data_IF_762606077681
#
_entry.id   IF_762606077681
#
_cell.length_a   1.000
_cell.length_b   1.000
_cell.length_c   1.000
_cell.angle_alpha   90.00
_cell.angle_beta   90.00
_cell.angle_gamma   90.00
#
_symmetry.space_group_name_H-M   'P 1'
#
loop_
_entity.id
_entity.type
_entity.pdbx_description
1 polymer ?
#
# COMPACT_ATOMS: atom_id res chain seq x y z
N UNK A 1 11.08 -30.38 4.15
CA UNK A 1 10.61 -30.11 2.82
C UNK A 1 10.69 -28.75 2.34
N UNK A 2 11.32 -28.31 1.35
CA UNK A 2 11.33 -26.51 0.80
C UNK A 2 10.41 -26.98 -0.22
N UNK A 3 9.03 -25.95 -0.18
CA UNK A 3 8.35 -25.78 -1.03
C UNK A 3 8.73 -24.51 -1.51
N UNK A 4 9.11 -24.56 -3.39
CA UNK A 4 9.21 -23.36 -4.05
C UNK A 4 7.92 -22.85 -4.80
N UNK A 5 8.17 -21.52 -4.88
CA UNK A 5 6.79 -20.61 -5.27
C UNK A 5 6.52 -21.33 -7.15
N UNK A 6 7.75 -21.92 -7.57
CA UNK A 6 7.42 -22.74 -8.83
C UNK A 6 7.32 -24.07 -8.77
N UNK A 7 6.89 -24.66 -7.66
CA UNK A 7 6.51 -26.06 -7.74
C UNK A 7 5.02 -26.00 -6.96
N UNK A 8 4.90 -24.63 -6.02
CA UNK A 8 3.36 -24.41 -5.87
C UNK A 8 2.62 -24.32 -6.91
N UNK A 9 2.85 -23.92 -8.26
CA UNK A 9 2.32 -23.27 -9.33
C UNK A 9 2.46 -24.30 -10.34
N UNK A 10 3.08 -25.06 -10.06
CA UNK A 10 3.21 -26.08 -11.62
C UNK A 10 2.17 -27.40 -10.81
N UNK A 11 1.63 -26.96 -9.51
CA UNK A 11 0.61 -28.20 -9.06
C UNK A 11 -0.67 -27.70 -9.27
N UNK A 12 -0.93 -25.88 -9.35
CA UNK A 12 -2.37 -25.19 -9.88
C UNK A 12 -2.41 -25.56 -10.81
N UNK A 13 -1.22 -25.41 -12.14
CA UNK A 13 -1.44 -25.89 -13.49
C UNK A 13 -2.03 -27.17 -13.59
N UNK A 14 -1.87 -27.67 -12.75
CA UNK A 14 -2.08 -29.43 -12.99
C UNK A 14 -3.51 -29.56 -12.22
N UNK A 15 -4.18 -28.80 -11.50
CA UNK A 15 -5.52 -28.33 -11.22
C UNK A 15 -6.28 -27.61 -11.91
N UNK A 16 -5.73 -26.57 -12.50
CA UNK A 16 -6.32 -26.26 -13.74
C UNK A 16 -6.75 -27.00 -15.02
N UNK A 17 -6.09 -28.09 -15.05
CA UNK A 17 -6.17 -28.65 -16.28
C UNK A 17 -7.35 -30.19 -16.06
N UNK A 18 -7.76 -30.38 -14.95
CA UNK A 18 -7.56 -31.71 -14.28
C UNK A 18 -9.30 -31.80 -14.04
N UNK A 19 -9.98 -30.58 -14.02
CA UNK A 19 -11.37 -30.57 -13.56
C UNK A 19 -12.17 -29.93 -14.23
N UNK A 20 -13.44 -30.35 -14.51
CA UNK A 20 -14.72 -29.61 -15.89
C UNK A 20 -15.98 -28.87 -14.62
N UNK A 21 -15.19 -28.25 -13.71
CA UNK A 21 -15.75 -27.52 -13.11
C UNK A 21 -14.96 -26.07 -12.68
N UNK A 22 -16.17 -24.61 -13.20
CA UNK A 22 -15.46 -23.47 -13.02
C UNK A 22 -14.85 -23.48 -11.91
N UNK A 23 -13.29 -22.74 -12.18
CA UNK A 23 -13.06 -22.20 -10.37
C UNK A 23 -12.57 -20.72 -10.43
N UNK A 24 -12.70 -20.06 -9.64
CA UNK A 24 -11.99 -19.01 -9.51
C UNK A 24 -10.72 -18.90 -8.15
N UNK A 25 -9.93 -18.62 -8.74
CA UNK A 25 -8.68 -18.41 -7.78
C UNK A 25 -7.62 -17.25 -7.47
N UNK A 26 -7.82 -16.82 -6.35
CA UNK A 26 -7.23 -15.53 -6.07
C UNK A 26 -6.08 -15.39 -5.34
N UNK A 27 -5.18 -14.76 -6.36
CA UNK A 27 -3.38 -14.89 -5.66
C UNK A 27 -3.38 -13.58 -4.83
N UNK A 28 -2.35 -13.34 -3.74
CA UNK A 28 -2.06 -11.80 -3.31
C UNK A 28 -0.54 -11.54 -3.16
N UNK A 29 -0.11 -10.31 -3.51
CA UNK A 29 1.64 -10.37 -3.17
C UNK A 29 1.60 -9.31 -3.11
N UNK A 30 2.96 -9.16 -2.39
CA UNK A 30 3.63 -7.16 -1.80
C UNK A 30 4.43 -7.36 -3.03
N UNK A 31 5.16 -8.78 -3.94
CA UNK A 31 6.27 -8.32 -4.68
C UNK A 31 6.15 -8.93 -6.17
N UNK A 32 5.15 -8.85 -6.51
CA UNK A 32 4.95 -9.02 -8.14
C UNK A 32 6.17 -9.08 -9.21
N UNK A 33 6.97 -8.31 -9.10
CA UNK A 33 8.14 -8.62 -9.75
C UNK A 33 9.02 -9.65 -9.11
N UNK A 34 9.03 -10.21 -8.21
CA UNK A 34 9.26 -11.47 -7.69
C UNK A 34 8.92 -12.81 -8.52
N UNK A 35 7.49 -12.51 -9.19
CA UNK A 35 6.70 -13.88 -9.32
C UNK A 35 7.61 -13.93 -10.92
N UNK A 36 7.68 -15.10 -11.45
CA UNK A 36 8.11 -16.12 -12.42
C UNK A 36 6.80 -15.06 -13.57
N UNK A 37 7.41 -14.46 -14.69
CA UNK A 37 6.95 -13.96 -15.80
C UNK A 37 5.68 -15.22 -16.57
N UNK A 38 6.41 -16.55 -16.28
CA UNK A 38 4.88 -17.67 -16.93
C UNK A 38 4.06 -17.62 -16.08
N UNK A 39 3.79 -16.42 -14.54
CA UNK A 39 2.68 -17.16 -14.18
C UNK A 39 1.38 -15.42 -14.32
N UNK A 40 2.01 -14.67 -14.65
CA UNK A 40 0.99 -13.69 -15.07
C UNK A 40 0.68 -13.50 -16.48
N UNK A 41 0.92 -14.69 -17.25
CA UNK A 41 0.36 -14.64 -18.50
C UNK A 41 -1.40 -14.84 -18.16
N UNK A 42 -1.99 -14.30 -19.55
CA UNK A 42 -3.17 -14.67 -19.41
C UNK A 42 -3.28 -15.97 -19.48
N UNK A 43 -4.56 -16.93 -19.52
CA UNK A 43 -4.92 -18.16 -19.17
C UNK A 43 -4.26 -18.78 -17.46
N UNK A 44 -4.04 -17.93 -16.98
CA UNK A 44 -3.25 -18.24 -15.58
C UNK A 44 -3.63 -17.36 -14.82
N UNK A 45 -3.49 -16.08 -14.57
CA UNK A 45 -3.47 -14.68 -13.55
C UNK A 45 -3.91 -14.24 -15.15
N UNK A 46 -5.63 -13.80 -15.11
CA UNK A 46 -5.89 -12.92 -16.39
C UNK A 46 -6.30 -11.97 -15.83
N UNK A 47 -6.44 -11.47 -14.65
CA UNK A 47 -6.65 -9.91 -13.93
C UNK A 47 -5.83 -9.97 -13.17
N UNK A 48 -5.27 -9.06 -12.79
CA UNK A 48 -4.05 -8.24 -12.15
C UNK A 48 -4.56 -7.14 -11.68
N UNK A 49 -4.90 -6.79 -10.51
CA UNK A 49 -5.64 -5.39 -9.78
C UNK A 49 -4.35 -5.23 -8.72
N UNK A 50 -3.95 -4.03 -8.81
CA UNK A 50 -3.52 -3.06 -8.03
C UNK A 50 -4.20 -2.22 -6.76
N UNK A 51 -3.50 -2.97 -5.36
CA UNK A 51 -3.78 -2.22 -4.01
C UNK A 51 -3.58 -1.22 -3.26
N UNK A 52 -3.59 0.36 -3.98
CA UNK A 52 -2.46 0.87 -3.98
C UNK A 52 -2.39 1.90 -2.01
N UNK A 53 -1.99 2.57 -2.08
CA UNK A 53 -2.09 3.34 -0.80
C UNK A 53 -3.31 4.52 -1.03
N UNK A 54 -4.34 4.53 0.30
CA UNK A 54 -5.36 5.36 0.46
C UNK A 54 -5.47 6.78 -0.77
N UNK A 55 -6.80 7.08 -1.32
CA UNK A 55 -6.47 7.61 -2.19
C UNK A 55 -7.95 8.59 -1.40
N UNK A 56 -8.00 9.96 -2.08
CA UNK A 56 -9.06 10.76 -1.38
C UNK A 56 -10.33 10.44 -1.46
N UNK A 57 -10.69 9.45 -2.88
CA UNK A 57 -12.00 8.85 -3.08
C UNK A 57 -11.89 7.35 -2.06
N UNK A 58 -10.92 6.77 -1.78
CA UNK A 58 -11.30 5.73 -1.02
C UNK A 58 -11.76 6.39 0.98
N UNK A 59 -10.95 7.43 1.19
CA UNK A 59 -11.21 7.96 2.43
C UNK A 59 -12.43 8.55 2.85
N UNK A 60 -12.90 9.08 1.95
CA UNK A 60 -14.15 9.47 1.89
C UNK A 60 -15.68 7.93 1.82
N UNK A 61 -15.23 7.18 1.18
CA UNK A 61 -15.75 6.06 2.05
C UNK A 61 -15.40 5.56 3.26
N UNK A 62 -14.66 5.55 3.44
CA UNK A 62 -13.88 4.80 4.73
C UNK A 62 -14.63 6.20 6.15
N UNK A 63 -14.52 7.51 6.06
CA UNK A 63 -15.14 8.80 6.61
C UNK A 63 -16.91 8.23 6.01
N UNK A 64 -17.33 8.12 5.38
CA UNK A 64 -18.90 7.79 5.50
C UNK A 64 -19.33 6.22 6.31
N UNK A 65 -18.31 5.40 5.95
CA UNK A 65 -18.82 4.09 6.48
C UNK A 65 -18.37 4.39 8.15
N UNK A 66 -17.43 4.56 8.80
CA UNK A 66 -17.21 4.87 10.04
C UNK A 66 -17.87 6.17 10.97
N UNK A 67 -18.01 7.59 10.40
CA UNK A 67 -18.62 8.37 11.21
C UNK A 67 -19.94 9.16 10.37
N UNK A 68 -20.24 8.49 9.45
CA UNK A 68 -21.44 9.11 8.95
C UNK A 68 -21.22 10.35 7.92
N UNK A 69 -20.13 10.44 7.92
CA UNK A 69 -19.76 12.16 7.51
C UNK A 69 -19.93 12.36 5.73
N UNK A 70 -20.30 13.17 5.38
CA UNK A 70 -21.13 13.89 3.73
C UNK A 70 -19.49 14.73 3.55
N UNK A 71 -19.14 14.82 1.97
CA UNK A 71 -18.32 15.41 1.57
C UNK A 71 -18.26 17.18 1.83
N UNK A 72 -18.89 17.67 3.06
CA UNK A 72 -19.41 19.08 2.82
C UNK A 72 -17.99 19.29 4.31
N UNK A 73 -17.65 18.20 4.62
CA UNK A 73 -16.68 18.72 6.01
C UNK A 73 -15.08 19.24 5.79
N UNK A 74 -15.00 21.04 6.67
CA UNK A 74 -14.28 21.41 6.43
C UNK A 74 -12.13 20.81 6.10
N UNK A 75 -12.59 19.88 7.15
CA UNK A 75 -11.35 19.43 7.03
C UNK A 75 -10.95 18.45 5.98
N UNK A 76 -12.05 17.80 5.11
CA UNK A 76 -11.52 17.28 4.23
C UNK A 76 -10.48 17.59 3.15
N UNK A 77 -10.60 19.03 2.56
CA UNK A 77 -9.88 19.74 1.99
C UNK A 77 -8.18 19.23 2.61
N UNK A 78 -7.97 19.57 3.96
CA UNK A 78 -6.76 19.40 4.11
C UNK A 78 -6.48 18.45 3.86
N UNK A 79 -6.94 17.28 4.88
CA UNK A 79 -7.10 15.86 3.96
C UNK A 79 -6.68 15.25 2.91
N UNK A 80 -7.18 15.89 1.67
CA UNK A 80 -7.07 15.75 0.61
C UNK A 80 -5.43 16.15 0.58
N UNK A 81 -5.45 17.47 0.36
CA UNK A 81 -3.79 17.70 0.65
C UNK A 81 -2.50 16.73 0.94
N UNK A 82 -3.33 16.75 2.18
CA UNK A 82 -1.73 15.51 2.83
C UNK A 82 -2.04 14.59 2.16
N UNK A 83 -2.99 13.63 1.85
CA UNK A 83 -3.24 12.11 0.96
C UNK A 83 -2.59 12.06 -0.44
N UNK A 84 -2.50 13.10 -0.93
CA UNK A 84 -1.76 13.62 -2.29
C UNK A 84 -0.48 13.59 -2.08
N UNK A 85 0.20 14.10 -0.90
CA UNK A 85 1.35 14.21 -0.64
C UNK A 85 2.25 13.07 0.10
N UNK A 86 1.58 12.28 1.02
CA UNK A 86 2.10 11.10 1.59
C UNK A 86 1.28 9.76 1.62
N UNK A 87 1.82 8.80 1.41
CA UNK A 87 1.23 7.54 1.18
C UNK A 87 1.02 6.99 2.83
N UNK A 88 -0.21 6.02 2.83
CA UNK A 88 -0.90 5.61 3.80
C UNK A 88 -1.66 4.40 3.51
N UNK A 89 -1.87 3.41 4.16
CA UNK A 89 -2.42 2.43 3.75
C UNK A 89 -3.91 2.36 3.98
N UNK A 90 -5.31 1.96 3.67
CA UNK A 90 -6.15 1.79 3.61
C UNK A 90 -6.66 1.83 5.07
N UNK A 91 -6.04 0.67 5.80
CA UNK A 91 -5.99 0.58 7.05
C UNK A 91 -5.38 1.06 8.15
N UNK A 92 -4.39 1.42 7.68
CA UNK A 92 -3.99 2.86 8.61
C UNK A 92 -4.53 4.10 8.99
N UNK A 93 -5.49 4.35 7.21
CA UNK A 93 -6.41 5.51 7.56
C UNK A 93 -7.53 5.07 8.23
N UNK A 94 -7.99 4.09 8.20
CA UNK A 94 -9.99 3.61 9.10
C UNK A 94 -9.13 3.49 10.53
N UNK A 95 -7.91 3.34 10.97
CA UNK A 95 -7.02 3.21 12.45
C UNK A 95 -7.12 4.64 12.94
N UNK A 96 -7.14 5.12 12.42
CA UNK A 96 -7.21 6.87 12.85
C UNK A 96 -8.47 7.38 12.75
N UNK A 97 -9.80 6.73 11.55
CA UNK A 97 -10.27 7.55 12.02
C UNK A 97 -12.16 6.44 12.47
N UNK A 98 -11.72 5.55 13.31
CA UNK A 98 -12.73 4.55 14.42
C UNK A 98 -12.49 5.16 15.14
N UNK A 99 -13.42 5.63 15.96
CA UNK A 99 -13.79 6.32 17.26
C UNK A 99 -13.14 4.93 18.41
N UNK A 100 -12.50 5.36 19.08
CA UNK A 100 -11.65 4.96 20.26
C UNK A 100 -12.62 4.91 21.66
N UNK A 101 -13.23 5.68 21.75
CA UNK A 101 -14.12 6.63 22.71
C UNK A 101 -15.52 6.51 22.56
N UNK A 102 -16.53 6.25 23.07
CA UNK A 102 -17.65 6.96 23.05
C UNK A 102 -17.90 8.20 22.77
N UNK A 103 -16.66 9.58 23.34
CA UNK A 103 -16.61 10.43 23.57
C UNK A 103 -15.91 10.96 21.79
N UNK A 104 -15.31 9.73 21.12
CA UNK A 104 -14.27 10.54 20.23
C UNK A 104 -15.37 10.82 19.33
N UNK A 105 -15.65 12.39 18.86
CA UNK A 105 -16.66 12.66 17.92
C UNK A 105 -15.98 12.85 16.55
N UNK A 106 -16.39 13.09 15.42
CA UNK A 106 -16.01 12.86 13.60
C UNK A 106 -14.71 13.95 14.49
N UNK A 107 -14.60 15.20 14.59
CA UNK A 107 -13.84 16.14 14.60
C UNK A 107 -12.38 15.71 15.28
N UNK A 108 -12.57 15.02 16.32
CA UNK A 108 -11.52 14.38 16.84
C UNK A 108 -10.90 13.27 15.78
N UNK A 109 -11.65 12.60 15.43
CA UNK A 109 -11.41 11.67 14.62
C UNK A 109 -9.82 11.72 13.39
N UNK A 110 -10.88 13.15 12.48
CA UNK A 110 -10.49 13.34 11.29
C UNK A 110 -9.12 14.60 11.88
N UNK A 111 -8.46 15.10 13.02
CA UNK A 111 -7.86 15.56 13.43
C UNK A 111 -6.69 14.53 13.70
N UNK A 112 -7.11 13.72 14.76
CA UNK A 112 -5.89 12.72 14.75
C UNK A 112 -5.77 12.15 13.43
N UNK A 113 -6.20 11.80 12.38
CA UNK A 113 -5.91 11.41 10.89
C UNK A 113 -4.90 12.64 10.36
N UNK A 114 -4.95 13.60 10.29
CA UNK A 114 -4.60 14.57 10.11
C UNK A 114 -2.48 14.79 10.82
N UNK A 115 -2.85 14.68 11.99
CA UNK A 115 -1.80 14.62 12.58
C UNK A 115 -0.57 12.86 12.23
N UNK A 116 -1.72 12.05 12.57
CA UNK A 116 -0.58 11.24 11.94
C UNK A 116 0.02 10.99 10.39
N UNK A 117 -0.88 12.01 9.07
CA UNK A 117 -0.27 12.05 8.08
C UNK A 117 0.67 12.84 8.03
N UNK A 118 0.68 14.13 9.03
CA UNK A 118 1.98 15.21 9.21
C UNK A 118 3.02 14.21 9.65
N UNK A 119 2.46 13.24 10.53
CA UNK A 119 4.17 12.43 10.64
C UNK A 119 4.52 11.88 9.74
N UNK A 120 3.66 10.87 9.24
CA UNK A 120 4.05 10.09 8.24
C UNK A 120 4.77 10.97 7.18
N UNK A 121 4.27 11.94 6.30
CA UNK A 121 5.13 13.03 5.90
C UNK A 121 6.43 13.50 5.90
N UNK A 122 6.80 13.93 7.56
CA UNK A 122 8.01 14.26 8.13
C UNK A 122 8.61 13.04 7.78
N UNK A 123 8.57 11.48 8.42
CA UNK A 123 9.54 10.72 8.40
C UNK A 123 9.84 10.17 7.38
N UNK A 124 9.09 10.53 5.98
CA UNK A 124 9.47 9.93 4.39
C UNK A 124 10.12 10.84 4.28
N UNK A 125 10.08 12.46 4.47
CA UNK A 125 11.13 13.52 4.13
C UNK A 125 12.52 13.29 4.88
N UNK A 126 12.62 12.69 6.02
CA UNK A 126 13.42 12.44 6.30
C UNK A 126 14.59 11.13 5.70
N UNK A 127 13.72 9.95 5.62
CA UNK A 127 14.24 8.94 5.40
C UNK A 127 14.59 8.95 3.62
N UNK A 128 13.97 10.34 2.98
CA UNK A 128 14.57 10.46 1.99
C UNK A 128 15.69 11.35 1.57
N UNK A 129 16.20 12.21 3.09
CA UNK A 129 17.33 13.07 3.06
C UNK A 129 18.12 11.63 3.51
N UNK A 130 18.23 10.80 4.20
CA UNK A 130 19.10 9.72 4.54
C UNK A 130 19.65 9.04 3.85
N UNK A 131 18.57 8.46 2.66
CA UNK A 131 18.89 7.69 1.94
C UNK A 131 19.53 8.43 0.23
N UNK A 132 19.42 10.02 0.62
CA UNK A 132 20.04 10.40 -0.71
C UNK A 132 21.69 11.03 0.04
N UNK A 133 22.01 11.05 1.09
CA UNK A 133 23.32 10.96 1.88
C UNK A 133 24.09 9.74 2.10
N UNK A 134 23.38 9.06 1.76
CA UNK A 134 23.98 7.06 1.85
C UNK A 134 24.39 7.48 0.45
N UNK A 135 23.28 7.91 -0.60
CA UNK A 135 23.54 7.42 -2.14
C UNK A 135 24.95 8.28 -2.44
N UNK A 136 25.35 9.37 -1.87
CA UNK A 136 26.24 10.35 -2.44
C UNK A 136 27.43 9.73 -1.97
N UNK A 137 27.60 9.73 -0.37
CA UNK A 137 28.47 8.93 0.37
C UNK A 137 29.20 7.36 -0.56
N UNK A 138 28.31 6.92 -0.93
CA UNK A 138 28.61 5.49 -1.72
C UNK A 138 29.23 5.86 -3.14
N UNK A 139 28.70 7.18 -4.21
CA UNK A 139 28.96 7.50 -5.09
C UNK A 139 30.67 7.98 -4.94
N UNK A 140 30.97 8.70 -4.22
CA UNK A 140 32.31 9.33 -3.29
C UNK A 140 33.19 8.69 -2.93
N UNK A 141 33.17 7.56 -2.66
CA UNK A 141 34.07 6.18 -2.45
C UNK A 141 33.89 5.98 -3.64
N UNK A 142 33.32 5.26 -4.61
CA UNK A 142 33.50 4.41 -6.00
C UNK A 142 34.24 5.58 -6.87
N UNK A 143 34.44 6.82 -6.54
CA UNK A 143 35.05 8.15 -7.47
C UNK A 143 36.36 7.86 -7.00
N UNK A 144 36.75 8.00 -5.67
CA UNK A 144 37.92 8.02 -4.69
C UNK A 144 38.85 6.66 -4.82
N UNK A 145 37.98 5.45 -5.07
CA UNK A 145 38.32 4.10 -4.69
C UNK A 145 39.01 3.73 -6.29
N UNK A 146 39.16 3.90 -7.37
CA UNK A 146 40.05 3.89 -8.37
C UNK A 146 41.46 4.02 -8.88
N UNK A 147 41.62 4.85 -7.74
CA UNK A 147 43.27 5.14 -7.76
C UNK A 147 44.08 4.28 -7.13
N UNK A 148 44.72 3.05 -7.89
CA UNK A 148 45.59 2.62 -7.28
C UNK A 148 45.75 1.33 -8.64
#
# INVERSE_FOLDING_TARGET
SKVTLSGLLNFIDGLWSACGSERLIVFTTNFVEKLDPALIRSGRMDKHIELSYCCFEAFKVLAKNYLDLDDSHPLFTTIRCLLEETNMTPADVAENLMPKSAEDDPQTCLQNLIKALERTKEEAIRLKAEEKEEKKCAQEVKENGVIN
#
